data_IF_843711259282
#
_entry.id   IF_843711259282
#
_cell.length_a   1.000
_cell.length_b   1.000
_cell.length_c   1.000
_cell.angle_alpha   90.00
_cell.angle_beta   90.00
_cell.angle_gamma   90.00
#
_symmetry.space_group_name_H-M   'P 1'
#
loop_
_entity.id
_entity.type
_entity.pdbx_description
1 polymer ?
#
# COMPACT_ATOMS: atom_id res chain seq x y z
N UNK A 1 -32.07 5.86 8.34
CA UNK A 1 -30.80 5.74 8.14
C UNK A 1 -30.33 5.93 9.48
N UNK A 2 -30.27 7.10 10.01
CA UNK A 2 -29.24 7.16 11.63
C UNK A 2 -29.42 6.03 12.79
N UNK A 3 -30.77 5.47 12.92
CA UNK A 3 -30.71 5.23 13.95
C UNK A 3 -30.66 3.70 13.54
N UNK A 4 -30.42 2.98 12.49
CA UNK A 4 -29.69 2.04 11.67
C UNK A 4 -28.29 1.63 11.59
N UNK A 5 -27.76 2.64 11.51
CA UNK A 5 -26.42 2.97 12.15
C UNK A 5 -25.52 3.27 13.08
N UNK A 6 -26.76 3.42 14.12
CA UNK A 6 -26.20 3.80 15.49
C UNK A 6 -26.59 2.47 16.19
N UNK A 7 -27.75 1.59 15.90
CA UNK A 7 -27.35 0.55 16.53
C UNK A 7 -26.63 -0.47 15.74
N UNK A 8 -26.21 -0.43 14.14
CA UNK A 8 -25.24 -1.40 13.77
C UNK A 8 -23.50 -0.97 14.59
N UNK A 9 -23.29 0.26 15.65
CA UNK A 9 -22.75 0.65 16.04
C UNK A 9 -22.40 0.03 17.29
N UNK A 10 -23.31 -0.54 18.14
CA UNK A 10 -23.08 -1.32 19.08
C UNK A 10 -22.28 -2.42 19.02
N UNK A 11 -21.10 -2.96 19.93
CA UNK A 11 -20.10 -3.67 19.42
C UNK A 11 -20.52 -5.07 19.52
N UNK A 12 -21.54 -5.55 20.33
CA UNK A 12 -22.15 -6.64 20.06
C UNK A 12 -22.94 -7.08 18.51
N UNK A 13 -23.61 -5.85 18.28
CA UNK A 13 -24.24 -6.08 17.26
C UNK A 13 -22.91 -6.20 15.69
N UNK A 14 -22.05 -5.31 16.17
CA UNK A 14 -21.44 -5.10 14.64
C UNK A 14 -20.38 -6.18 14.73
N UNK A 15 -20.18 -7.27 16.30
CA UNK A 15 -19.07 -7.87 15.59
C UNK A 15 -19.57 -9.43 15.12
N UNK A 16 -21.04 -9.50 16.16
CA UNK A 16 -22.15 -10.29 15.32
C UNK A 16 -22.66 -10.51 14.08
N UNK A 17 -22.72 -9.14 13.57
CA UNK A 17 -22.99 -9.26 11.84
C UNK A 17 -22.33 -10.11 10.97
N UNK A 18 -20.76 -9.03 11.27
CA UNK A 18 -19.76 -9.22 10.68
C UNK A 18 -18.80 -10.51 10.86
N UNK A 19 -18.79 -11.68 12.00
CA UNK A 19 -18.02 -12.59 12.13
C UNK A 19 -17.26 -11.83 12.55
N UNK A 20 -16.33 -10.86 13.54
CA UNK A 20 -15.51 -10.61 13.82
C UNK A 20 -15.61 -11.04 15.89
N UNK A 21 -14.05 -10.80 16.10
CA UNK A 21 -14.15 -11.25 17.45
C UNK A 21 -14.20 -9.51 18.40
N UNK A 22 -13.84 -9.58 19.75
CA UNK A 22 -14.52 -8.31 20.47
C UNK A 22 -12.98 -7.24 20.68
N UNK A 23 -12.02 -8.23 20.34
CA UNK A 23 -11.19 -7.00 20.73
C UNK A 23 -10.68 -6.70 19.12
N UNK A 24 -11.19 -6.52 18.19
CA UNK A 24 -11.60 -5.57 16.97
C UNK A 24 -11.77 -4.26 17.13
N UNK A 25 -12.94 -3.97 17.55
CA UNK A 25 -13.24 -2.82 17.89
C UNK A 25 -14.55 -2.76 16.49
N UNK A 26 -15.49 -1.72 16.80
CA UNK A 26 -16.39 -0.90 15.05
C UNK A 26 -15.54 -0.11 14.78
N UNK A 27 -15.92 -0.60 13.28
CA UNK A 27 -15.29 0.36 11.93
C UNK A 27 -16.51 0.08 11.16
N UNK A 28 -17.55 0.92 10.82
CA UNK A 28 -18.38 0.96 9.85
C UNK A 28 -18.18 1.29 8.84
N UNK A 29 -17.32 2.34 8.76
CA UNK A 29 -17.04 2.95 7.39
C UNK A 29 -15.77 2.94 6.96
N UNK A 30 -15.42 2.93 5.57
CA UNK A 30 -13.59 3.33 5.00
C UNK A 30 -14.34 4.73 3.87
N UNK A 31 -13.38 5.20 3.56
CA UNK A 31 -13.32 6.36 2.52
C UNK A 31 -12.29 5.25 1.62
N UNK A 32 -13.29 5.42 0.56
CA UNK A 32 -12.95 4.88 -0.64
C UNK A 32 -11.10 5.56 -1.67
N UNK A 33 -11.93 6.75 -1.69
CA UNK A 33 -11.00 7.47 -2.52
C UNK A 33 -10.08 8.36 -1.33
N UNK A 34 -9.25 8.46 -0.25
CA UNK A 34 -9.24 9.05 0.71
C UNK A 34 -7.84 10.24 0.77
N UNK A 35 -6.44 8.69 0.89
CA UNK A 35 -5.40 9.15 1.70
C UNK A 35 -4.83 10.12 0.54
N UNK A 36 -4.95 10.32 -0.68
CA UNK A 36 -4.38 11.37 -1.18
C UNK A 36 -4.75 12.39 -1.70
N UNK A 37 -6.52 12.00 -2.13
CA UNK A 37 -7.29 13.59 -2.33
C UNK A 37 -7.63 13.90 -0.99
N UNK A 38 -7.91 13.43 0.31
CA UNK A 38 -8.03 14.09 1.86
C UNK A 38 -6.69 15.52 1.89
N UNK A 39 -5.52 14.72 1.75
CA UNK A 39 -4.45 15.39 1.87
C UNK A 39 -4.22 16.46 1.44
N UNK A 40 -4.38 16.38 -0.37
CA UNK A 40 -4.14 17.66 -1.10
C UNK A 40 -5.10 18.29 -0.58
N UNK A 41 -6.46 18.03 -0.12
CA UNK A 41 -7.78 18.72 0.16
C UNK A 41 -7.63 19.72 1.30
N UNK A 42 -6.96 19.15 2.32
CA UNK A 42 -6.66 19.27 3.71
C UNK A 42 -5.63 20.88 3.69
N UNK A 43 -4.60 20.37 2.52
CA UNK A 43 -3.53 21.47 2.11
C UNK A 43 -3.70 22.56 1.68
N UNK A 44 -4.88 22.24 0.49
CA UNK A 44 -5.82 23.75 0.07
C UNK A 44 -6.08 24.67 0.84
N UNK A 45 -7.33 23.65 1.65
CA UNK A 45 -7.59 24.41 2.76
C UNK A 45 -7.00 24.92 3.97
N UNK A 46 -5.89 24.67 4.34
CA UNK A 46 -4.96 25.36 5.30
C UNK A 46 -4.51 26.41 4.87
N UNK A 47 -3.96 26.44 3.41
CA UNK A 47 -3.76 27.69 2.25
C UNK A 47 -4.64 28.63 2.31
N UNK A 48 -5.97 28.53 1.97
CA UNK A 48 -7.11 29.37 1.81
C UNK A 48 -7.78 29.80 2.83
N UNK A 49 -8.09 28.95 4.17
CA UNK A 49 -8.79 29.30 5.51
C UNK A 49 -8.23 30.96 6.04
N UNK A 50 -7.16 31.47 5.92
CA UNK A 50 -7.04 32.53 6.64
C UNK A 50 -7.61 34.05 5.80
N UNK A 51 -7.65 33.61 4.36
CA UNK A 51 -8.53 34.38 3.61
C UNK A 51 -9.93 34.58 3.39
N UNK A 52 -10.34 33.22 3.41
CA UNK A 52 -11.65 33.13 3.03
C UNK A 52 -12.61 33.01 4.75
N UNK A 53 -12.18 32.33 5.23
CA UNK A 53 -12.56 32.17 7.20
C UNK A 53 -13.18 30.80 6.85
N UNK A 54 -13.56 30.55 7.97
CA UNK A 54 -14.36 28.90 8.31
C UNK A 54 -15.39 28.77 7.99
N UNK A 55 -16.47 29.66 7.26
CA UNK A 55 -17.15 28.91 6.90
C UNK A 55 -17.92 29.52 5.46
N UNK A 56 -16.51 28.62 4.56
CA UNK A 56 -16.22 29.21 3.23
C UNK A 56 -16.55 27.11 2.73
N UNK A 57 -17.17 27.44 1.81
CA UNK A 57 -17.22 26.04 1.05
C UNK A 57 -16.31 24.91 0.83
N UNK A 58 -14.69 25.36 0.77
CA UNK A 58 -13.55 24.49 0.36
C UNK A 58 -13.01 23.64 1.82
N UNK A 59 -14.04 24.38 2.93
CA UNK A 59 -13.74 23.65 4.43
C UNK A 59 -13.96 22.50 4.45
N UNK A 60 -15.00 21.86 3.64
CA UNK A 60 -15.42 20.21 3.30
C UNK A 60 -15.13 19.46 1.87
N UNK A 61 -14.63 18.69 2.33
CA UNK A 61 -14.67 17.46 1.03
C UNK A 61 -15.47 16.42 0.72
N UNK A 62 -15.97 16.14 -0.55
CA UNK A 62 -17.14 15.05 -1.05
C UNK A 62 -15.71 13.81 -1.08
N UNK A 63 -16.55 13.00 -0.52
CA UNK A 63 -15.94 11.83 -0.16
C UNK A 63 -17.18 10.70 -0.33
N UNK A 64 -16.38 9.29 -0.88
CA UNK A 64 -17.08 7.98 -0.85
C UNK A 64 -17.00 7.50 -0.28
N UNK A 65 -18.26 6.56 1.15
CA UNK A 65 -18.46 5.67 2.30
C UNK A 65 -18.83 4.68 1.66
N UNK A 66 -17.30 3.87 2.07
CA UNK A 66 -17.46 2.26 1.72
C UNK A 66 -17.96 1.30 3.07
N UNK A 67 -18.73 0.52 3.26
CA UNK A 67 -18.53 -1.08 4.18
C UNK A 67 -17.42 -1.77 3.53
N UNK A 68 -15.93 -1.42 4.25
CA UNK A 68 -15.57 -2.43 4.03
C UNK A 68 -15.50 -4.14 4.37
N UNK A 69 -16.39 -4.37 4.75
CA UNK A 69 -16.62 -5.85 5.01
C UNK A 69 -17.97 -6.12 4.37
N UNK A 70 -18.23 -5.31 3.21
CA UNK A 70 -18.69 -5.64 2.13
C UNK A 70 -18.16 -6.70 0.97
N UNK A 71 -19.12 -7.92 1.10
CA UNK A 71 -18.50 -8.93 0.42
C UNK A 71 -18.25 -8.91 -1.84
N UNK A 72 -18.46 -7.79 -2.03
CA UNK A 72 -18.32 -7.42 -3.61
C UNK A 72 -17.38 -5.84 -3.26
N UNK A 73 -16.91 -5.88 -2.42
CA UNK A 73 -15.30 -5.39 -2.23
C UNK A 73 -14.74 -6.22 -2.48
N UNK A 74 -13.62 -5.88 -3.78
CA UNK A 74 -12.18 -6.48 -4.14
C UNK A 74 -10.49 -5.68 -3.43
N UNK A 75 -10.29 -6.00 -2.44
CA UNK A 75 -9.19 -5.21 -2.40
C UNK A 75 -7.74 -5.40 -3.25
N UNK A 76 -7.41 -5.47 -4.84
CA UNK A 76 -6.26 -5.07 -5.69
C UNK A 76 -5.53 -4.48 -4.91
N UNK A 77 -4.02 -5.11 -4.92
CA UNK A 77 -2.82 -4.67 -4.95
C UNK A 77 -2.72 -3.53 -5.88
N UNK A 78 -1.87 -2.53 -4.68
CA UNK A 78 -1.26 -1.45 -5.55
C UNK A 78 0.27 -1.57 -5.47
N UNK A 79 0.96 -1.85 -7.05
CA UNK A 79 2.30 -2.19 -7.14
C UNK A 79 3.00 -0.92 -7.24
N UNK A 80 4.35 -1.13 -7.01
CA UNK A 80 4.88 0.41 -7.23
C UNK A 80 6.58 -0.33 -8.20
N UNK A 81 6.37 0.63 -9.01
CA UNK A 81 7.40 0.88 -10.01
C UNK A 81 8.50 1.84 -9.81
N UNK A 82 10.00 1.88 -9.55
CA UNK A 82 10.73 2.31 -10.02
C UNK A 82 11.59 3.03 -11.03
N UNK A 83 11.93 4.43 -11.24
CA UNK A 83 12.32 4.04 -12.88
C UNK A 83 13.83 5.01 -12.38
N UNK A 84 14.94 4.72 -13.52
CA UNK A 84 16.23 5.51 -13.87
C UNK A 84 16.53 5.32 -12.34
N UNK A 85 16.67 3.63 -12.07
CA UNK A 85 16.97 3.69 -10.96
C UNK A 85 19.04 3.13 -11.01
N UNK A 86 19.55 3.63 -10.05
CA UNK A 86 21.75 3.77 -10.30
C UNK A 86 22.06 2.55 -9.66
N UNK A 87 22.30 1.80 -10.51
CA UNK A 87 22.98 0.23 -9.98
C UNK A 87 22.53 -0.67 -9.72
N UNK A 88 21.98 -1.45 -9.02
CA UNK A 88 21.70 -2.94 -8.34
C UNK A 88 20.90 -2.66 -7.89
N UNK A 89 19.88 -3.01 -8.32
CA UNK A 89 18.75 -2.94 -7.29
C UNK A 89 18.23 -3.95 -5.98
N UNK A 90 19.09 -5.27 -6.65
CA UNK A 90 18.83 -6.18 -5.15
C UNK A 90 20.13 -6.10 -4.15
N UNK A 91 21.34 -5.41 -5.10
CA UNK A 91 22.53 -4.92 -4.11
C UNK A 91 22.15 -3.91 -3.30
N UNK A 92 21.26 -2.48 -3.78
CA UNK A 92 21.00 -1.54 -2.66
C UNK A 92 19.69 -1.92 -1.35
N UNK A 93 18.94 -2.95 -2.30
CA UNK A 93 17.66 -3.92 -1.49
C UNK A 93 18.70 -4.29 -0.05
N UNK A 94 19.77 -5.31 -0.56
CA UNK A 94 20.29 -5.91 0.64
C UNK A 94 21.40 -4.73 1.68
N UNK A 95 21.66 -4.08 1.22
CA UNK A 95 22.41 -2.90 1.73
C UNK A 95 21.67 -2.22 3.15
N UNK A 96 20.29 -1.81 2.15
CA UNK A 96 19.41 -1.21 3.46
C UNK A 96 19.48 -1.81 4.23
N UNK A 97 18.80 -3.25 4.08
CA UNK A 97 17.89 -3.99 4.51
C UNK A 97 18.67 -5.05 6.17
N UNK A 98 19.61 -5.33 5.65
CA UNK A 98 20.51 -6.46 6.01
C UNK A 98 19.90 -7.58 6.09
N UNK A 99 20.46 -8.07 7.22
CA UNK A 99 20.22 -9.63 7.46
C UNK A 99 19.32 -10.23 7.40
N UNK A 100 17.98 -9.26 7.15
CA UNK A 100 16.46 -9.77 7.75
C UNK A 100 15.92 -10.11 6.42
N UNK A 101 16.57 -9.74 5.48
CA UNK A 101 15.72 -9.81 4.07
C UNK A 101 16.72 -11.22 3.22
N UNK A 102 15.74 -11.94 2.71
CA UNK A 102 16.46 -12.72 1.64
C UNK A 102 15.34 -13.11 0.38
N UNK A 103 16.69 -13.21 -0.82
CA UNK A 103 16.53 -13.23 -1.96
C UNK A 103 16.40 -14.55 -2.58
N UNK A 104 15.18 -14.74 -3.56
CA UNK A 104 15.29 -15.95 -3.94
C UNK A 104 15.00 -15.51 -5.29
N UNK A 105 15.47 -16.03 -6.43
CA UNK A 105 15.26 -16.20 -7.97
C UNK A 105 14.04 -16.88 -8.33
N UNK A 106 13.15 -16.24 -8.82
CA UNK A 106 12.24 -16.61 -10.10
C UNK A 106 13.17 -16.88 -11.33
N UNK A 107 12.16 -17.79 -11.90
CA UNK A 107 11.88 -17.84 -13.38
C UNK A 107 10.94 -17.63 -14.15
N UNK A 108 9.50 -18.19 -13.40
CA UNK A 108 8.28 -18.17 -13.26
C UNK A 108 7.59 -17.01 -12.96
N UNK A 109 7.05 -16.12 -13.62
CA UNK A 109 6.23 -15.18 -12.94
C UNK A 109 4.80 -15.73 -12.19
N UNK A 110 4.11 -16.47 -12.41
CA UNK A 110 2.95 -17.36 -11.70
C UNK A 110 3.09 -18.01 -10.05
N UNK A 111 4.50 -18.77 -10.38
CA UNK A 111 4.96 -19.43 -9.17
C UNK A 111 5.37 -18.03 -7.96
N UNK A 112 5.66 -17.20 -8.97
CA UNK A 112 6.55 -16.00 -7.98
C UNK A 112 5.41 -15.19 -7.40
N UNK A 113 4.01 -15.28 -8.09
CA UNK A 113 3.13 -14.30 -7.42
C UNK A 113 2.04 -16.08 -6.55
N UNK A 114 2.37 -16.81 -6.89
CA UNK A 114 1.90 -18.21 -5.92
C UNK A 114 2.89 -17.87 -4.40
N UNK A 115 3.98 -17.84 -4.78
CA UNK A 115 4.99 -17.50 -3.02
C UNK A 115 4.57 -16.26 -2.39
N UNK A 116 4.39 -15.12 -3.28
CA UNK A 116 3.76 -13.81 -2.55
C UNK A 116 2.62 -13.99 -2.15
N UNK A 117 1.68 -14.52 -2.43
CA UNK A 117 0.52 -14.44 -1.67
C UNK A 117 0.07 -15.58 -0.37
N UNK A 118 1.93 -16.47 -0.42
CA UNK A 118 1.40 -17.01 1.26
C UNK A 118 2.60 -16.20 2.38
N UNK A 119 3.02 -14.55 2.07
CA UNK A 119 3.36 -13.73 2.97
C UNK A 119 2.99 -14.04 4.20
N UNK A 120 2.57 -13.51 5.30
CA UNK A 120 2.16 -13.25 6.73
C UNK A 120 3.11 -12.35 7.24
N UNK A 121 2.10 -11.88 8.51
CA UNK A 121 2.26 -11.12 9.57
C UNK A 121 3.80 -10.88 10.15
N UNK A 122 4.60 -12.47 9.71
CA UNK A 122 5.55 -12.78 10.79
C UNK A 122 6.84 -12.93 9.71
N UNK A 123 6.41 -12.68 8.51
CA UNK A 123 7.16 -13.07 7.49
C UNK A 123 6.72 -12.57 5.83
N UNK A 124 7.02 -11.55 5.48
CA UNK A 124 6.58 -10.69 4.41
C UNK A 124 7.16 -11.25 3.28
N UNK A 125 6.25 -11.36 2.25
CA UNK A 125 7.17 -11.72 1.12
C UNK A 125 6.47 -10.84 -0.30
N UNK A 126 7.50 -10.36 -1.01
CA UNK A 126 7.20 -9.51 -1.58
C UNK A 126 8.13 -10.14 -3.13
N UNK A 127 7.11 -9.80 -4.40
CA UNK A 127 8.02 -9.55 -5.86
C UNK A 127 9.12 -8.77 -6.37
N UNK A 128 9.84 -8.87 -7.11
CA UNK A 128 10.96 -7.74 -7.10
C UNK A 128 10.87 -8.37 -8.46
N UNK A 129 11.01 -7.01 -9.70
CA UNK A 129 11.26 -7.58 -10.76
C UNK A 129 11.99 -6.79 -11.45
N UNK A 130 13.00 -7.34 -12.07
CA UNK A 130 13.92 -6.31 -12.54
C UNK A 130 14.02 -6.74 -14.07
N UNK A 131 15.14 -5.94 -15.22
CA UNK A 131 15.40 -6.24 -16.55
C UNK A 131 16.66 -7.85 -16.60
N UNK A 132 17.22 -7.81 -15.38
CA UNK A 132 17.66 -9.29 -15.27
C UNK A 132 17.23 -10.66 -14.36
N UNK A 133 15.96 -9.85 -13.56
CA UNK A 133 15.77 -11.37 -13.24
C UNK A 133 14.01 -10.75 -12.22
N UNK A 134 13.44 -11.72 -12.11
CA UNK A 134 12.58 -11.52 -11.02
C UNK A 134 12.89 -12.27 -9.92
N UNK A 135 12.76 -11.56 -8.86
CA UNK A 135 12.66 -12.03 -6.90
C UNK A 135 11.89 -12.28 -6.12
N UNK A 136 11.66 -12.97 -5.49
CA UNK A 136 11.19 -13.48 -4.03
C UNK A 136 11.98 -12.81 -3.14
N UNK A 137 11.22 -11.62 -2.64
CA UNK A 137 12.19 -11.04 -1.42
C UNK A 137 11.03 -11.30 -0.13
N UNK A 138 11.69 -11.78 1.04
CA UNK A 138 11.09 -12.58 2.04
C UNK A 138 11.63 -11.80 3.26
N UNK A 139 10.86 -11.50 4.06
CA UNK A 139 11.10 -10.35 5.33
C UNK A 139 10.87 -10.70 6.19
N UNK A 140 12.09 -11.50 7.37
CA UNK A 140 11.43 -12.23 8.69
C UNK A 140 11.42 -11.14 9.65
N UNK A 141 10.40 -11.27 10.69
CA UNK A 141 10.03 -10.54 11.66
C UNK A 141 9.97 -9.17 11.38
N UNK A 142 8.93 -8.54 10.36
CA UNK A 142 8.73 -7.08 10.10
C UNK A 142 8.60 -5.92 11.41
N UNK A 143 8.78 -5.21 11.25
CA UNK A 143 8.04 -4.39 12.25
C UNK A 143 7.10 -3.49 11.85
N UNK A 144 6.68 -3.55 10.77
CA UNK A 144 5.41 -3.35 10.45
C UNK A 144 4.22 -4.52 9.90
N UNK A 145 3.09 -4.53 10.25
CA UNK A 145 2.22 -5.45 9.93
C UNK A 145 1.52 -5.74 8.63
N UNK A 146 2.30 -5.10 7.37
CA UNK A 146 2.10 -5.11 5.79
C UNK A 146 3.32 -5.23 5.08
N UNK A 147 3.25 -5.87 4.12
CA UNK A 147 4.23 -5.91 3.24
C UNK A 147 5.33 -4.41 2.64
N UNK A 148 4.22 -3.70 2.37
CA UNK A 148 3.99 -2.41 1.86
C UNK A 148 4.69 -1.26 3.09
N UNK A 149 4.55 -1.54 4.32
CA UNK A 149 5.00 -0.83 5.43
C UNK A 149 6.64 -1.31 5.55
N UNK A 150 7.29 -2.15 4.98
CA UNK A 150 8.43 -2.69 5.14
C UNK A 150 8.98 -2.50 4.02
N UNK A 151 8.37 -2.14 2.53
CA UNK A 151 8.70 -1.63 1.70
C UNK A 151 9.38 -0.36 1.51
N UNK A 152 8.25 0.42 1.90
CA UNK A 152 7.72 1.88 1.44
C UNK A 152 9.00 2.60 2.14
N UNK A 153 9.47 2.31 3.14
CA UNK A 153 10.77 3.06 3.93
C UNK A 153 11.67 2.94 3.11
N UNK A 154 11.95 1.86 2.91
CA UNK A 154 13.00 1.41 1.80
C UNK A 154 13.56 2.34 -0.38
N UNK A 155 11.92 2.34 -0.58
CA UNK A 155 11.97 3.21 -1.72
C UNK A 155 11.58 4.52 -1.06
N UNK A 156 11.58 5.26 -0.27
CA UNK A 156 11.41 6.47 0.18
C UNK A 156 12.68 7.31 0.29
N UNK A 157 13.49 6.17 0.99
CA UNK A 157 15.30 6.51 0.58
C UNK A 157 15.78 6.53 -0.15
N UNK A 158 15.48 6.01 -1.34
CA UNK A 158 16.20 5.74 -2.56
C UNK A 158 15.72 7.14 -3.53
N UNK A 159 14.51 7.13 -3.28
CA UNK A 159 14.19 8.91 -3.83
C UNK A 159 14.73 9.71 -3.24
N UNK A 160 14.73 9.98 -2.09
CA UNK A 160 15.49 11.08 -1.47
C UNK A 160 17.11 11.08 -1.71
N UNK A 161 17.13 9.83 -1.56
CA UNK A 161 19.24 9.36 -2.03
C UNK A 161 19.54 9.84 -3.47
N UNK A 162 18.44 9.97 -4.60
CA UNK A 162 18.51 10.14 -5.96
C UNK A 162 18.95 8.92 -6.52
N UNK A 163 18.57 7.52 -5.83
CA UNK A 163 18.96 6.23 -6.41
C UNK A 163 18.14 6.18 -7.33
N UNK A 164 16.18 6.20 -7.39
CA UNK A 164 15.68 6.29 -8.45
C UNK A 164 15.91 7.34 -8.79
N UNK A 165 14.35 8.11 -9.80
CA UNK A 165 14.73 9.47 -9.92
C UNK A 165 12.93 9.22 -9.95
N UNK A 166 11.87 8.58 -9.91
CA UNK A 166 10.77 8.92 -8.91
C UNK A 166 10.03 7.21 -9.22
N UNK A 167 8.94 7.19 -8.63
CA UNK A 167 7.87 5.85 -7.95
C UNK A 167 6.54 6.30 -8.68
N UNK A 168 5.52 5.03 -9.27
CA UNK A 168 4.90 4.88 -9.97
C UNK A 168 4.05 4.08 -8.94
N UNK A 169 2.66 3.86 -9.36
CA UNK A 169 1.50 3.74 -8.41
C UNK A 169 0.82 3.09 -9.32
N UNK A 170 0.89 1.27 -9.58
CA UNK A 170 -0.07 0.42 -10.87
C UNK A 170 -0.82 -0.01 -10.18
N UNK A 171 -1.92 -0.49 -10.76
CA UNK A 171 -2.55 -1.40 -11.06
C UNK A 171 -2.43 -2.89 -11.54
N UNK A 172 -2.42 -4.09 -11.14
CA UNK A 172 -2.55 -5.12 -11.94
C UNK A 172 -1.05 -5.55 -12.34
N UNK A 173 -1.27 -6.91 -12.16
CA UNK A 173 0.43 -7.71 -12.20
C UNK A 173 1.32 -7.36 -13.71
N UNK A 174 0.29 -6.90 -14.55
CA UNK A 174 1.06 -7.38 -16.13
C UNK A 174 2.32 -6.06 -16.04
N UNK A 175 1.17 -5.12 -15.57
CA UNK A 175 1.70 -3.07 -15.75
C UNK A 175 3.08 -3.50 -14.57
N UNK A 176 3.15 -4.25 -13.41
CA UNK A 176 4.59 -4.24 -12.60
C UNK A 176 5.13 -4.88 -13.73
N UNK A 177 4.84 -5.87 -13.78
CA UNK A 177 5.94 -6.99 -14.63
C UNK A 177 6.30 -6.40 -16.18
N UNK A 178 5.69 -5.94 -16.72
CA UNK A 178 6.17 -5.30 -17.94
C UNK A 178 6.90 -3.45 -17.72
N UNK A 179 6.76 -2.72 -16.76
CA UNK A 179 7.02 -1.72 -16.24
C UNK A 179 8.69 -2.24 -16.05
N UNK A 180 8.25 -3.21 -15.06
CA UNK A 180 10.01 -3.20 -14.06
C UNK A 180 11.00 -4.05 -14.79
N UNK A 181 10.32 -4.94 -15.57
CA UNK A 181 11.44 -5.70 -16.57
C UNK A 181 12.48 -4.82 -17.40
N UNK A 182 11.30 -3.35 -18.11
CA UNK A 182 12.23 -2.85 -18.52
C UNK A 182 13.78 -2.29 -17.39
N UNK A 183 14.76 -1.84 -18.71
CA UNK A 183 16.04 -0.82 -18.21
C UNK A 183 15.64 0.16 -17.47
N UNK A 184 16.54 0.29 -16.50
CA UNK A 184 16.65 0.85 -15.25
C UNK A 184 15.84 1.41 -14.40
N UNK A 185 14.62 0.07 -14.82
CA UNK A 185 13.12 0.11 -13.84
C UNK A 185 13.32 -1.40 -13.02
N UNK A 186 12.53 -0.97 -11.94
CA UNK A 186 12.23 -2.39 -11.03
C UNK A 186 10.87 -2.05 -10.61
N UNK A 187 10.30 -2.68 -10.47
CA UNK A 187 8.56 -3.14 -9.99
C UNK A 187 8.74 -3.88 -9.11
#
# INVERSE_FOLDING_TARGET
LISGLLHLAEPGVFTSKYDLTADKGVLLFAVGDGNHSLATAKSIWEELKPVVGMDHPARYALVEIENIHDRGLEFEPIHRVLFNIQGDPVKRFREYAGSRIHFERFENAELLKERVRQGSVDNHMIGMITPAAQYLVSVSKPSANLPVGSLQPILDSWLKAGTASHIDYVHGDEIVFNLGSQSGNAG
#
